data_IF_486841204127
#
_entry.id   IF_486841204127
#
_cell.length_a   1.000
_cell.length_b   1.000
_cell.length_c   1.000
_cell.angle_alpha   90.00
_cell.angle_beta   90.00
_cell.angle_gamma   90.00
#
_symmetry.space_group_name_H-M   'P 1'
#
loop_
_entity.id
_entity.type
_entity.pdbx_description
1 polymer ?
#
# COMPACT_ATOMS: atom_id res chain seq x y z
N UNK A 1 -11.10 -3.56 -17.76
CA UNK A 1 -11.30 -4.12 -16.52
C UNK A 1 -10.18 -3.76 -16.12
N UNK A 2 -10.22 -2.89 -14.72
CA UNK A 2 -8.99 -2.69 -14.03
C UNK A 2 -8.73 -4.00 -13.26
N UNK A 3 -7.13 -4.23 -13.93
CA UNK A 3 -6.85 -5.18 -13.08
C UNK A 3 -5.53 -4.78 -12.55
N UNK A 4 -6.18 -4.80 -10.90
CA UNK A 4 -5.42 -4.57 -9.68
C UNK A 4 -4.92 -6.02 -9.51
N UNK A 5 -3.31 -6.21 -9.20
CA UNK A 5 -2.72 -7.62 -8.76
C UNK A 5 -1.97 -7.50 -7.59
N UNK A 6 -2.07 -7.95 -6.50
CA UNK A 6 -1.21 -7.99 -5.57
C UNK A 6 -0.17 -9.26 -5.52
N UNK A 7 1.11 -9.32 -6.05
CA UNK A 7 2.36 -10.17 -6.66
C UNK A 7 2.89 -10.61 -5.32
N UNK A 8 2.77 -11.85 -4.43
CA UNK A 8 3.54 -11.91 -3.55
C UNK A 8 4.73 -13.10 -3.88
N UNK A 9 5.97 -12.79 -3.93
CA UNK A 9 7.03 -13.87 -4.28
C UNK A 9 7.05 -14.82 -2.91
N UNK A 10 6.14 -15.73 -2.87
CA UNK A 10 5.69 -16.71 -1.83
C UNK A 10 7.76 -17.64 -1.57
N UNK A 11 8.49 -17.75 -3.01
CA UNK A 11 10.01 -18.29 -2.93
C UNK A 11 11.33 -17.22 -2.12
N UNK A 12 10.08 -15.96 -1.78
CA UNK A 12 11.21 -15.12 -1.51
C UNK A 12 11.41 -14.97 0.43
N UNK A 13 12.25 -15.14 0.96
CA UNK A 13 12.05 -15.08 2.85
C UNK A 13 12.14 -14.11 3.35
N UNK A 14 12.20 -13.65 2.35
CA UNK A 14 11.88 -11.23 2.41
C UNK A 14 10.46 -11.75 2.20
N UNK A 15 9.41 -11.03 3.01
CA UNK A 15 7.78 -11.27 2.51
C UNK A 15 8.05 -9.66 1.48
N UNK A 16 8.02 -9.88 0.62
CA UNK A 16 7.52 -9.14 -0.57
C UNK A 16 6.75 -8.62 -1.35
N UNK A 17 5.88 -7.96 -1.29
CA UNK A 17 4.32 -7.81 -1.90
C UNK A 17 4.29 -6.50 -3.08
N UNK A 18 4.30 -6.81 -3.84
CA UNK A 18 4.14 -5.82 -5.19
C UNK A 18 2.50 -5.40 -5.12
N UNK A 19 2.43 -3.73 -5.08
CA UNK A 19 1.30 -3.15 -5.10
C UNK A 19 1.06 -2.42 -6.54
N UNK A 20 0.47 -3.05 -7.77
CA UNK A 20 0.05 -3.11 -9.11
C UNK A 20 -0.95 -2.46 -9.63
N UNK A 21 -1.73 -1.72 -10.36
CA UNK A 21 -2.08 -1.35 -11.35
C UNK A 21 -2.20 -0.68 -12.74
N UNK A 22 -2.97 -1.42 -13.10
CA UNK A 22 -2.62 -1.62 -14.99
C UNK A 22 -1.39 -1.63 -15.32
N UNK A 23 -0.73 -2.89 -14.32
CA UNK A 23 0.58 -3.53 -14.87
C UNK A 23 1.72 -2.57 -14.41
N UNK A 24 1.48 -1.33 -13.65
CA UNK A 24 2.42 -0.17 -13.20
C UNK A 24 2.31 -0.05 -11.63
N UNK A 25 3.83 -0.71 -11.14
CA UNK A 25 3.88 -0.78 -9.46
C UNK A 25 3.63 0.80 -9.16
N UNK A 26 3.00 0.72 -8.49
CA UNK A 26 2.62 1.99 -7.77
C UNK A 26 3.05 1.86 -5.89
N UNK A 27 3.31 0.50 -5.61
CA UNK A 27 3.46 0.51 -4.35
C UNK A 27 4.58 -0.54 -4.27
N UNK A 28 4.91 -1.17 -2.78
CA UNK A 28 5.65 -2.09 -2.32
C UNK A 28 5.10 -2.54 -0.29
N UNK A 29 5.18 -3.57 -0.32
CA UNK A 29 4.56 -3.89 0.76
C UNK A 29 6.46 -4.84 1.57
N UNK A 30 7.09 -4.88 2.39
CA UNK A 30 8.41 -5.07 2.15
C UNK A 30 8.84 -5.04 4.25
N UNK A 31 9.19 -6.75 4.03
CA UNK A 31 9.45 -7.19 5.92
C UNK A 31 10.88 -6.76 5.86
N UNK A 32 11.01 -6.56 6.92
CA UNK A 32 12.97 -5.78 7.13
C UNK A 32 13.39 -7.47 7.35
N UNK A 33 15.03 -7.24 7.09
CA UNK A 33 15.82 -8.52 7.02
C UNK A 33 15.45 -8.80 8.67
N UNK A 34 15.84 -8.59 9.53
CA UNK A 34 15.60 -8.50 11.35
C UNK A 34 14.30 -9.23 11.35
N UNK A 35 13.00 -9.09 10.45
CA UNK A 35 11.87 -9.58 10.30
C UNK A 35 10.68 -9.13 11.28
N UNK A 36 11.77 -7.69 12.14
CA UNK A 36 10.73 -7.15 13.32
C UNK A 36 9.78 -5.74 12.69
N UNK A 37 10.00 -5.70 11.34
CA UNK A 37 8.82 -4.38 11.03
C UNK A 37 8.73 -4.52 9.54
N UNK A 38 7.38 -4.22 9.34
CA UNK A 38 6.93 -4.15 7.85
C UNK A 38 6.57 -2.65 7.15
N UNK A 39 7.40 -2.53 6.28
CA UNK A 39 7.26 -1.01 5.43
C UNK A 39 6.46 -1.00 4.77
N UNK A 40 5.52 -0.07 4.09
CA UNK A 40 4.45 -0.03 2.90
C UNK A 40 4.93 1.58 2.42
N UNK A 41 5.26 0.90 0.85
CA UNK A 41 5.80 2.13 -0.06
C UNK A 41 5.50 2.46 -0.48
N UNK A 42 4.96 3.80 -1.22
CA UNK A 42 4.19 4.52 -1.66
C UNK A 42 4.89 4.77 -3.28
N UNK A 43 4.86 5.04 -4.42
CA UNK A 43 5.01 5.59 -5.69
C UNK A 43 4.28 6.61 -5.88
N UNK A 44 3.80 7.41 -5.83
CA UNK A 44 2.73 8.50 -6.06
C UNK A 44 3.07 8.92 -7.70
N UNK A 45 4.26 9.38 -7.49
CA UNK A 45 4.77 10.13 -8.97
C UNK A 45 6.55 9.54 -9.58
N UNK A 46 7.04 9.79 -10.06
CA UNK A 46 8.36 9.50 -10.21
C UNK A 46 9.32 10.36 -9.66
N UNK A 47 8.99 11.28 -8.77
CA UNK A 47 10.07 12.20 -7.99
C UNK A 47 9.79 11.83 -6.76
N UNK A 48 8.67 11.17 -6.16
CA UNK A 48 8.70 11.07 -5.32
C UNK A 48 8.40 9.58 -4.51
N UNK A 49 8.43 9.27 -3.14
CA UNK A 49 8.85 8.02 -2.53
C UNK A 49 8.22 8.13 -1.05
N UNK A 50 6.81 7.70 -0.47
CA UNK A 50 6.33 7.65 0.57
C UNK A 50 6.56 6.38 1.42
N UNK A 51 7.18 6.66 2.34
CA UNK A 51 7.09 5.46 2.81
C UNK A 51 6.68 5.48 4.34
N UNK A 52 6.32 4.36 5.10
CA UNK A 52 5.32 4.69 6.00
C UNK A 52 6.06 2.87 7.26
N UNK A 53 6.09 3.11 8.14
CA UNK A 53 5.58 1.75 9.40
C UNK A 53 4.51 1.35 8.64
N UNK A 54 3.88 0.15 9.13
CA UNK A 54 2.84 -0.76 9.30
C UNK A 54 1.77 -0.17 9.91
N UNK A 55 2.07 0.20 11.35
CA UNK A 55 1.38 0.67 12.53
C UNK A 55 0.96 2.27 11.98
N UNK A 56 1.18 3.00 11.82
CA UNK A 56 1.42 4.43 11.43
C UNK A 56 0.36 4.75 10.06
N UNK A 57 0.28 3.17 9.13
CA UNK A 57 -0.27 3.57 8.03
C UNK A 57 -1.89 2.91 8.31
N UNK A 58 -1.63 2.50 9.15
CA UNK A 58 -3.32 1.31 9.13
C UNK A 58 -4.05 2.56 10.08
N UNK A 59 -3.55 3.20 10.96
CA UNK A 59 -3.71 4.54 11.28
C UNK A 59 -4.47 5.61 10.67
N UNK A 60 -3.64 5.84 9.05
CA UNK A 60 -3.84 6.93 8.40
C UNK A 60 -5.15 6.25 7.87
N UNK A 61 -4.78 5.04 7.04
CA UNK A 61 -6.16 3.97 6.47
C UNK A 61 -7.25 4.55 7.06
N UNK A 62 -7.27 3.79 8.31
CA UNK A 62 -8.73 4.19 9.03
C UNK A 62 -9.17 5.50 9.56
N UNK A 63 -8.49 6.10 9.97
CA UNK A 63 -8.81 7.98 9.76
C UNK A 63 -9.41 8.00 8.35
N UNK A 64 -8.66 8.11 7.26
CA UNK A 64 -9.35 8.19 5.63
C UNK A 64 -10.23 7.08 5.67
N UNK A 65 -10.45 6.22 5.70
CA UNK A 65 -11.99 5.51 5.80
C UNK A 65 -12.82 6.57 6.32
N UNK A 66 -12.71 6.14 7.79
CA UNK A 66 -13.56 7.08 8.62
C UNK A 66 -14.41 8.28 7.90
N UNK A 67 -13.35 9.41 7.15
CA UNK A 67 -13.87 10.67 6.76
C UNK A 67 -14.36 10.15 5.44
N UNK A 68 -13.78 9.34 4.59
CA UNK A 68 -14.92 9.03 3.50
C UNK A 68 -16.08 8.25 3.52
N UNK A 69 -16.68 7.85 4.42
CA UNK A 69 -17.63 7.30 5.08
C UNK A 69 -18.30 8.46 5.64
N UNK A 70 -18.22 9.11 5.81
CA UNK A 70 -18.65 10.81 6.49
C UNK A 70 -19.07 11.56 5.95
N UNK A 71 -18.37 11.42 4.44
CA UNK A 71 -18.99 12.16 3.39
C UNK A 71 -20.52 12.04 2.96
N UNK A 72 -21.12 13.27 2.64
CA UNK A 72 -22.34 12.58 2.31
C UNK A 72 -22.24 12.40 0.40
N UNK A 73 -22.96 11.57 0.87
CA UNK A 73 -23.27 10.50 -0.82
C UNK A 73 -22.74 11.52 -1.86
N UNK A 74 -21.70 11.42 -3.07
CA UNK A 74 -22.19 12.34 -4.56
C UNK A 74 -23.23 11.46 -5.08
N UNK A 75 -24.58 12.03 -5.05
CA UNK A 75 -25.82 11.50 -5.17
C UNK A 75 -25.80 12.23 -7.01
N UNK A 76 -25.62 12.27 -7.88
CA UNK A 76 -27.26 11.39 -8.61
C UNK A 76 -27.67 10.07 -9.17
#
# INVERSE_FOLDING_TARGET
MFEYSVGSSFEREDLYAELSFNRVQWGEISLSEDKKSVSIIIYPDESRVLEFKYDDFLDVIEKAKVHLLSLERLSK
#
